data_IF_484870008375
#
_entry.id   IF_484870008375
#
_cell.length_a   1.000
_cell.length_b   1.000
_cell.length_c   1.000
_cell.angle_alpha   90.00
_cell.angle_beta   90.00
_cell.angle_gamma   90.00
#
_symmetry.space_group_name_H-M   'P 1'
#
loop_
_entity.id
_entity.type
_entity.pdbx_description
1 polymer ?
#
# COMPACT_ATOMS: atom_id res chain seq x y z
N UNK A 1 -13.50 8.35 7.40
CA UNK A 1 -11.90 8.10 7.22
C UNK A 1 -11.32 6.77 7.51
N UNK A 2 -10.24 6.37 6.69
CA UNK A 2 -9.57 5.31 7.13
C UNK A 2 -7.94 5.91 7.38
N UNK A 3 -7.66 5.39 8.39
CA UNK A 3 -5.96 5.29 9.08
C UNK A 3 -4.74 5.35 7.66
N UNK A 4 -5.16 4.59 6.93
CA UNK A 4 -4.88 4.70 5.30
C UNK A 4 -4.82 5.20 4.36
N UNK A 5 -5.75 6.89 4.65
CA UNK A 5 -6.01 7.99 3.59
C UNK A 5 -4.88 8.51 3.40
N UNK A 6 -4.22 8.64 4.28
CA UNK A 6 -2.73 9.70 4.55
C UNK A 6 -1.67 8.77 3.09
N UNK A 7 -1.80 7.59 3.22
CA UNK A 7 -0.59 6.90 1.88
C UNK A 7 -1.16 6.80 0.79
N UNK A 8 -2.57 6.75 0.98
CA UNK A 8 -3.29 7.21 -0.76
C UNK A 8 -2.93 8.07 -1.05
N UNK A 9 -3.06 9.08 -0.41
CA UNK A 9 -2.70 10.51 -1.04
C UNK A 9 -1.96 10.64 -1.38
N UNK A 10 -0.25 10.08 -0.34
CA UNK A 10 0.86 10.39 -0.92
C UNK A 10 1.15 9.61 -1.88
N UNK A 11 0.34 8.22 -2.12
CA UNK A 11 0.80 7.87 -3.44
C UNK A 11 0.46 8.44 -4.75
N UNK A 12 -1.24 9.02 -4.64
CA UNK A 12 -1.74 9.87 -5.77
C UNK A 12 -0.40 11.09 -6.38
N UNK A 13 -0.20 11.47 -5.45
CA UNK A 13 1.45 12.49 -5.57
C UNK A 13 2.43 12.05 -6.48
N UNK A 14 2.53 11.02 -6.44
CA UNK A 14 3.72 9.93 -7.09
C UNK A 14 3.10 9.74 -8.22
N UNK A 15 4.69 9.94 -9.59
CA UNK A 15 4.31 9.31 -10.76
C UNK A 15 5.01 7.76 -10.99
N UNK A 16 4.40 7.00 -11.20
CA UNK A 16 4.94 5.47 -11.32
C UNK A 16 6.01 4.98 -10.35
N UNK A 17 6.18 3.73 -10.86
CA UNK A 17 6.41 2.80 -9.34
C UNK A 17 7.58 3.24 -8.50
N UNK A 18 7.15 3.23 -7.21
CA UNK A 18 7.65 3.51 -5.81
C UNK A 18 7.54 2.24 -4.96
N UNK A 19 9.11 2.72 -4.43
CA UNK A 19 9.43 1.35 -3.37
C UNK A 19 9.80 2.71 -1.78
N UNK A 20 8.99 2.20 -0.96
CA UNK A 20 9.16 2.42 0.21
C UNK A 20 9.58 1.42 1.12
N UNK A 21 10.25 1.04 2.48
CA UNK A 21 10.12 0.34 3.49
C UNK A 21 8.97 0.56 4.21
N UNK A 22 9.00 -0.89 4.66
CA UNK A 22 7.22 -1.26 5.78
C UNK A 22 7.57 -0.28 6.90
N UNK A 23 8.78 0.15 7.60
CA UNK A 23 8.44 1.64 8.48
C UNK A 23 8.46 2.67 8.07
N UNK A 24 8.68 3.13 6.73
CA UNK A 24 8.18 3.85 6.49
C UNK A 24 6.87 4.31 5.96
N UNK A 25 5.91 3.51 5.30
CA UNK A 25 4.91 3.59 5.55
C UNK A 25 3.51 3.46 6.83
N UNK A 26 4.90 2.40 7.99
CA UNK A 26 4.02 2.72 8.88
C UNK A 26 4.13 3.93 9.72
N UNK A 27 5.09 4.93 9.53
CA UNK A 27 4.80 6.32 9.76
C UNK A 27 4.27 7.03 9.30
N UNK A 28 3.91 7.18 7.86
CA UNK A 28 2.48 7.45 7.31
C UNK A 28 1.36 6.99 7.68
N UNK A 29 0.94 6.12 8.43
CA UNK A 29 -0.01 5.59 9.08
C UNK A 29 -0.49 6.04 10.53
N UNK A 30 -1.33 7.01 10.99
CA UNK A 30 -1.36 7.10 12.36
C UNK A 30 -1.63 5.62 12.82
N UNK A 31 -1.06 5.29 13.91
CA UNK A 31 -0.83 4.58 14.49
C UNK A 31 -0.23 3.18 14.24
N UNK A 32 0.84 3.22 13.29
CA UNK A 32 1.39 2.10 12.28
C UNK A 32 0.50 1.23 11.90
N UNK A 33 1.72 0.24 11.07
CA UNK A 33 1.04 -0.88 10.51
C UNK A 33 1.34 -1.81 11.58
N UNK A 34 -0.01 -2.66 11.62
CA UNK A 34 -0.33 -3.76 11.95
C UNK A 34 0.95 -4.97 12.23
N UNK A 35 1.81 -6.24 13.35
CA UNK A 35 2.05 -6.71 12.82
C UNK A 35 1.88 -7.85 11.87
N UNK A 36 0.62 -7.83 11.76
CA UNK A 36 0.67 -8.93 10.14
C UNK A 36 0.76 -8.28 8.84
N UNK A 37 1.33 -7.11 8.95
CA UNK A 37 1.66 -5.87 7.84
C UNK A 37 3.32 -6.41 7.50
N UNK A 38 3.73 -7.10 8.36
CA UNK A 38 5.28 -7.65 8.40
C UNK A 38 5.09 -9.16 8.34
N UNK A 39 4.72 -9.41 8.77
CA UNK A 39 4.39 -10.59 9.21
C UNK A 39 4.05 -11.40 7.52
N UNK A 40 2.92 -11.37 7.38
CA UNK A 40 2.30 -11.86 5.98
C UNK A 40 2.07 -10.75 4.95
N UNK A 41 2.65 -11.66 3.45
CA UNK A 41 2.43 -10.45 2.22
C UNK A 41 0.88 -10.70 1.71
N UNK A 42 -0.01 -11.73 2.27
CA UNK A 42 -1.31 -11.65 2.48
C UNK A 42 -2.09 -10.25 2.86
N UNK A 43 -1.30 -9.78 3.62
CA UNK A 43 -1.81 -8.64 4.20
C UNK A 43 -2.16 -7.48 2.72
N UNK A 44 -1.15 -7.40 2.21
CA UNK A 44 -0.67 -6.38 0.85
C UNK A 44 -1.46 -6.89 -0.58
N UNK A 45 -2.46 -7.59 -0.08
CA UNK A 45 -2.47 -8.33 -1.61
C UNK A 45 -3.98 -7.48 -1.82
N UNK A 46 -3.94 -7.52 -3.25
CA UNK A 46 -4.70 -6.10 -4.02
C UNK A 46 -6.20 -6.79 -4.23
N UNK A 47 -6.72 -8.25 -3.95
CA UNK A 47 -7.75 -8.87 -4.26
C UNK A 47 -8.80 -8.58 -3.17
N UNK A 48 -8.53 -7.98 -1.88
CA UNK A 48 -9.31 -7.76 -0.96
C UNK A 48 -9.99 -6.49 -0.94
N UNK A 49 -11.15 -5.75 -1.37
CA UNK A 49 -11.61 -4.71 -1.41
C UNK A 49 -12.18 -3.86 -0.66
N UNK A 50 -12.44 -5.50 0.54
CA UNK A 50 -13.10 -5.30 1.79
C UNK A 50 -12.57 -4.14 3.12
N UNK A 51 -10.97 -4.38 2.97
CA UNK A 51 -10.54 -4.50 3.92
C UNK A 51 -10.04 -2.61 3.18
N UNK A 52 -9.87 -1.42 4.97
CA UNK A 52 -9.42 -0.20 4.65
C UNK A 52 -7.67 -0.27 4.42
N UNK A 53 -7.13 -1.19 4.46
CA UNK A 53 -6.00 -1.07 4.24
C UNK A 53 -5.47 -1.30 2.67
N UNK A 54 -6.43 -2.11 2.12
CA UNK A 54 -6.22 -2.26 0.07
C UNK A 54 -6.77 -1.43 -0.39
N UNK A 55 -7.70 -0.70 0.60
CA UNK A 55 -8.30 -0.07 -0.62
C UNK A 55 -7.77 1.43 -0.43
N UNK A 56 -6.77 1.61 -0.18
CA UNK A 56 -6.11 2.80 -0.17
C UNK A 56 -5.09 3.28 -1.11
N UNK A 57 -4.23 2.13 -0.87
CA UNK A 57 -3.43 2.27 -2.54
C UNK A 57 -4.14 1.68 -3.95
N UNK A 58 -5.19 0.92 -3.55
CA UNK A 58 -5.78 0.28 -5.41
C UNK A 58 -7.05 2.15 -5.54
N UNK A 59 -7.36 2.78 -4.22
CA UNK A 59 -8.18 3.91 -5.04
C UNK A 59 -6.77 4.93 -5.35
N UNK A 60 -6.01 4.88 -5.12
CA UNK A 60 -4.62 5.94 -5.44
C UNK A 60 -4.11 5.16 -7.24
N UNK A 61 -4.86 3.78 -7.49
CA UNK A 61 -4.36 3.27 -8.63
C UNK A 61 -3.28 2.32 -8.54
N UNK A 62 -2.50 1.77 -7.67
CA UNK A 62 -1.47 1.47 -7.36
C UNK A 62 -1.93 -0.66 -6.72
N UNK A 63 -0.87 -1.16 -7.00
CA UNK A 63 -0.94 -3.06 -6.46
C UNK A 63 0.14 -2.53 -5.95
N UNK A 64 0.14 -3.06 -4.37
CA UNK A 64 0.90 -3.40 -3.40
C UNK A 64 2.07 -4.75 -3.72
N UNK A 65 3.24 -4.82 -3.99
CA UNK A 65 3.91 -6.03 -3.82
C UNK A 65 4.92 -5.59 -2.95
N UNK A 66 4.46 -6.61 -1.52
CA UNK A 66 5.54 -6.39 -0.36
C UNK A 66 6.36 -7.17 -0.43
N UNK A 67 7.88 -6.83 -0.40
CA UNK A 67 9.05 -7.65 0.36
C UNK A 67 9.35 -8.03 1.62
N UNK A 68 8.90 -8.78 2.30
CA UNK A 68 9.01 -9.24 3.75
C UNK A 68 10.72 -9.30 4.13
N UNK A 69 11.31 -10.41 2.80
CA UNK A 69 12.70 -10.44 3.46
C UNK A 69 13.62 -9.01 3.30
N UNK A 70 13.32 -8.03 2.51
CA UNK A 70 13.85 -6.75 2.54
C UNK A 70 13.02 -5.46 3.32
N UNK A 71 12.14 -6.15 3.82
CA UNK A 71 11.01 -5.41 4.74
C UNK A 71 10.69 -4.16 3.74
N UNK A 72 10.00 -4.17 2.56
CA UNK A 72 9.97 -2.98 1.71
C UNK A 72 8.56 -3.45 1.00
N UNK A 73 8.20 -2.37 0.33
CA UNK A 73 6.94 -2.51 -0.28
C UNK A 73 7.22 -1.90 -1.39
N UNK A 74 6.77 -2.49 -2.48
CA UNK A 74 6.91 -1.45 -3.97
C UNK A 74 5.26 -1.59 -4.21
N UNK A 75 4.58 -0.11 -4.89
CA UNK A 75 3.86 0.41 -5.30
C UNK A 75 4.10 0.31 -6.90
N UNK A 76 3.30 -0.44 -7.55
CA UNK A 76 3.29 -0.64 -8.90
C UNK A 76 2.33 0.48 -9.57
N UNK A 77 1.81 1.58 -10.74
CA UNK A 77 0.73 1.51 -11.03
C UNK A 77 0.20 0.79 -11.81
N UNK A 78 -1.27 0.19 -10.85
CA UNK A 78 -1.83 -0.50 -11.48
C UNK A 78 -2.32 0.00 -13.18
N UNK A 79 -2.06 -1.14 -14.32
CA UNK A 79 -2.55 -0.74 -15.52
C UNK A 79 -3.71 -0.31 -15.21
N UNK A 80 -4.09 1.10 -15.85
CA UNK A 80 -5.48 1.50 -16.09
C UNK A 80 -5.57 0.83 -17.18
N UNK A 81 -6.52 -0.55 -17.26
CA UNK A 81 -7.01 -1.17 -18.81
C UNK A 81 -8.16 0.22 -18.95
N UNK A 82 -7.91 0.51 -19.89
CA UNK A 82 -8.58 1.78 -20.89
C UNK A 82 -9.90 1.14 -20.84
N UNK A 83 -11.30 1.25 -20.94
CA UNK A 83 -12.12 0.80 -21.53
C UNK A 83 -12.82 2.04 -22.30
#
# INVERSE_FOLDING_TARGET
MSKYDGLRDHLRTRAGTVTYSLDEVSDLVPGGLPPSAYRYAAWWANGDRTHSHSRSWQDAGYTAHPDLTLRRVRFVPAPRIGR
#
